data_IF_548188856573
#
_entry.id   IF_548188856573
#
_cell.length_a   1.000
_cell.length_b   1.000
_cell.length_c   1.000
_cell.angle_alpha   90.00
_cell.angle_beta   90.00
_cell.angle_gamma   90.00
#
_symmetry.space_group_name_H-M   'P 1'
#
loop_
_entity.id
_entity.type
_entity.pdbx_description
1 polymer ?
#
# COMPACT_ATOMS: atom_id res chain seq x y z
N UNK A 1 12.27 15.95 4.56
CA UNK A 1 12.23 15.90 5.69
C UNK A 1 13.48 16.58 5.98
N UNK A 2 13.75 16.95 7.83
CA UNK A 2 15.03 17.12 8.10
C UNK A 2 16.00 15.74 7.83
N UNK A 3 16.82 16.25 7.82
CA UNK A 3 18.11 15.41 7.32
C UNK A 3 18.68 14.16 8.86
N UNK A 4 17.72 14.54 9.77
CA UNK A 4 17.96 13.42 10.97
C UNK A 4 18.09 12.23 11.08
N UNK A 5 17.53 11.33 10.08
CA UNK A 5 17.28 10.18 9.75
C UNK A 5 17.75 9.33 8.50
N UNK A 6 18.85 8.70 8.70
CA UNK A 6 19.51 7.92 7.44
C UNK A 6 18.91 6.89 6.57
N UNK A 7 17.70 6.67 7.32
CA UNK A 7 17.19 5.16 6.69
C UNK A 7 15.49 5.28 7.55
N UNK A 8 14.38 5.07 6.81
CA UNK A 8 13.13 4.62 7.20
C UNK A 8 12.71 3.55 6.55
N UNK A 9 12.38 2.20 7.91
CA UNK A 9 11.59 1.15 7.44
C UNK A 9 10.23 1.28 7.25
N UNK A 10 9.36 0.67 6.31
CA UNK A 10 7.88 0.71 6.34
C UNK A 10 7.35 1.86 6.08
N UNK A 11 8.30 2.98 5.67
CA UNK A 11 7.73 3.87 5.07
C UNK A 11 6.27 3.96 3.91
N UNK A 12 5.65 4.67 3.76
CA UNK A 12 4.19 4.72 2.88
C UNK A 12 5.02 4.89 1.41
N UNK A 13 5.27 4.25 0.10
CA UNK A 13 5.85 4.56 -0.51
C UNK A 13 6.11 5.63 -1.44
N UNK A 14 4.64 5.76 -1.78
CA UNK A 14 3.51 6.74 -2.69
C UNK A 14 3.90 8.01 -1.86
N UNK A 15 3.99 8.37 -0.84
CA UNK A 15 4.56 9.89 -0.49
C UNK A 15 6.12 9.77 -0.38
N UNK A 16 6.91 8.86 -0.28
CA UNK A 16 8.19 9.26 -0.23
C UNK A 16 8.45 9.04 -1.94
N UNK A 17 7.25 8.86 -3.19
CA UNK A 17 7.63 9.27 -4.48
C UNK A 17 7.14 10.77 -4.98
N UNK A 18 5.91 10.85 -4.42
CA UNK A 18 5.47 12.24 -4.28
C UNK A 18 6.36 13.28 -3.60
N UNK A 19 7.31 12.91 -2.44
CA UNK A 19 8.44 13.75 -2.11
C UNK A 19 9.78 13.31 -3.03
N UNK A 20 10.26 12.40 -3.58
CA UNK A 20 11.01 12.84 -4.46
C UNK A 20 10.94 13.46 -5.85
N UNK A 21 9.57 13.74 -6.58
CA UNK A 21 9.34 14.27 -7.69
C UNK A 21 8.96 15.73 -7.24
N UNK A 22 9.07 16.04 -6.31
CA UNK A 22 9.65 18.14 -4.90
C UNK A 22 10.71 18.05 -5.47
N UNK A 23 11.62 17.14 -5.25
CA UNK A 23 13.01 17.36 -5.22
C UNK A 23 13.43 16.91 -4.01
N UNK A 24 12.83 15.85 -3.62
CA UNK A 24 13.87 15.45 -1.99
C UNK A 24 14.83 14.68 -2.38
N UNK A 25 15.76 14.33 -1.92
CA UNK A 25 16.61 13.20 -1.87
C UNK A 25 16.71 12.30 -1.31
N UNK A 26 15.22 11.78 -1.45
CA UNK A 26 15.18 9.81 -1.07
C UNK A 26 14.99 9.18 -2.22
N UNK A 27 15.40 7.67 -1.55
CA UNK A 27 15.21 6.81 -2.64
C UNK A 27 14.61 5.37 -2.05
N UNK A 28 13.85 5.12 -2.86
CA UNK A 28 12.96 4.03 -2.41
C UNK A 28 13.55 2.65 -2.98
N UNK A 29 13.62 2.23 -1.77
CA UNK A 29 14.50 0.53 -2.14
C UNK A 29 13.39 -0.81 -1.75
N UNK A 30 13.29 -1.96 -2.38
CA UNK A 30 12.73 -2.59 -2.43
C UNK A 30 13.81 -3.81 -2.05
N UNK A 31 13.65 -4.70 -0.75
CA UNK A 31 15.15 -5.81 -0.32
C UNK A 31 14.94 -6.56 -1.79
N UNK A 32 16.24 -7.28 -1.44
CA UNK A 32 16.23 -8.39 -2.51
C UNK A 32 15.56 -10.01 -2.00
N UNK A 33 15.52 -9.89 -0.54
CA UNK A 33 14.82 -10.68 0.08
C UNK A 33 13.56 -11.15 0.14
N UNK A 34 12.49 -9.66 -0.46
CA UNK A 34 11.24 -9.50 -0.92
C UNK A 34 10.70 -8.22 0.03
N UNK A 35 9.62 -8.03 -0.38
CA UNK A 35 8.77 -7.19 0.19
C UNK A 35 7.31 -7.74 0.75
N UNK A 36 6.41 -6.82 1.62
CA UNK A 36 5.41 -7.16 2.14
C UNK A 36 4.64 -5.96 0.64
N UNK A 37 3.35 -6.28 1.00
CA UNK A 37 2.64 -5.29 0.36
C UNK A 37 0.76 -5.76 0.98
N UNK A 38 0.49 -4.20 1.07
CA UNK A 38 -0.74 -3.99 1.82
C UNK A 38 -1.90 -3.61 0.92
N UNK A 39 -2.66 -4.33 0.45
CA UNK A 39 -3.97 -4.55 0.05
C UNK A 39 -4.82 -3.34 1.08
N UNK A 40 -5.69 -2.33 0.17
CA UNK A 40 -6.94 -1.43 0.49
C UNK A 40 -7.49 -2.03 0.10
N UNK A 41 -9.04 -2.70 0.68
CA UNK A 41 -9.63 -2.86 0.17
C UNK A 41 -10.91 -1.71 0.58
N UNK A 42 -11.75 -1.95 -0.40
CA UNK A 42 -13.38 -1.01 -0.61
C UNK A 42 -14.61 -1.61 0.16
N UNK A 43 -15.20 -1.29 0.77
CA UNK A 43 -16.12 -2.01 0.52
C UNK A 43 -17.64 -1.36 1.07
N UNK A 44 -18.68 -1.80 0.66
CA UNK A 44 -20.42 -1.02 1.15
C UNK A 44 -20.66 -1.87 2.46
N UNK A 45 -21.03 -0.82 3.61
CA UNK A 45 -21.69 -1.41 4.52
C UNK A 45 -23.17 -1.94 4.44
N UNK A 46 -23.56 -3.55 5.28
CA UNK A 46 -24.58 -4.02 4.72
C UNK A 46 -25.76 -2.80 5.09
N UNK A 47 -25.59 -1.66 6.33
CA UNK A 47 -26.14 -0.76 7.00
C UNK A 47 -26.50 0.54 5.82
N UNK A 48 -25.78 0.89 4.47
CA UNK A 48 -25.93 1.70 3.90
C UNK A 48 -27.11 2.24 2.92
N UNK A 49 -27.28 3.31 3.53
CA UNK A 49 -28.48 3.86 3.30
C UNK A 49 -28.72 4.32 1.86
N UNK A 50 -27.60 4.42 1.00
CA UNK A 50 -27.87 4.41 -0.30
C UNK A 50 -26.62 3.50 -1.31
N UNK A 51 -27.12 2.18 -1.52
CA UNK A 51 -26.24 0.94 -1.93
C UNK A 51 -25.94 1.28 -3.13
N UNK A 52 -27.12 1.78 -4.03
CA UNK A 52 -27.17 1.69 -5.34
C UNK A 52 -25.82 3.06 -5.92
N UNK A 53 -26.14 3.88 -5.39
CA UNK A 53 -24.54 5.42 -5.63
C UNK A 53 -23.27 4.77 -4.69
N UNK A 54 -24.00 4.03 -3.57
CA UNK A 54 -22.22 3.48 -3.40
C UNK A 54 -21.57 2.48 -4.09
N UNK A 55 -22.69 1.57 -4.66
CA UNK A 55 -22.07 0.53 -6.10
C UNK A 55 -21.61 1.22 -6.94
N UNK A 56 -22.04 2.21 -7.65
CA UNK A 56 -21.32 2.92 -8.66
C UNK A 56 -20.72 3.81 -8.79
N UNK A 57 -19.88 4.29 -6.88
CA UNK A 57 -18.66 4.95 -6.76
C UNK A 57 -17.85 3.76 -6.82
N UNK A 58 -17.93 3.01 -6.29
CA UNK A 58 -17.22 1.40 -6.64
C UNK A 58 -16.33 1.27 -8.20
N UNK A 59 -17.81 1.21 -9.14
CA UNK A 59 -17.45 0.52 -10.11
C UNK A 59 -16.71 2.21 -10.75
N UNK A 60 -16.98 3.03 -10.24
CA UNK A 60 -16.30 4.51 -10.98
C UNK A 60 -14.64 4.31 -10.50
N UNK A 61 -14.47 4.06 -9.07
CA UNK A 61 -13.50 3.77 -8.91
C UNK A 61 -12.57 3.17 -9.35
N UNK A 62 -12.99 1.82 -10.30
CA UNK A 62 -12.57 0.20 -10.53
C UNK A 62 -12.41 0.48 -11.90
N UNK A 63 -13.10 1.64 -12.44
CA UNK A 63 -12.70 1.70 -13.63
C UNK A 63 -11.71 1.84 -14.12
N UNK A 64 -11.26 2.02 -16.00
CA UNK A 64 -10.02 2.60 -16.35
C UNK A 64 -9.76 4.10 -15.84
N UNK A 65 -10.69 5.10 -16.06
CA UNK A 65 -10.70 6.27 -15.15
C UNK A 65 -9.99 6.65 -14.06
N UNK A 66 -11.01 5.78 -13.23
CA UNK A 66 -10.62 5.50 -11.81
C UNK A 66 -9.01 5.13 -11.43
N UNK A 67 -8.98 3.99 -11.94
CA UNK A 67 -7.81 3.60 -11.74
C UNK A 67 -6.61 4.11 -12.05
N UNK A 68 -6.62 5.22 -13.97
CA UNK A 68 -5.26 5.87 -14.11
C UNK A 68 -5.22 6.98 -12.87
N UNK A 69 -5.94 7.58 -12.31
CA UNK A 69 -6.13 8.50 -11.06
C UNK A 69 -5.25 7.82 -10.23
N UNK A 70 -5.77 6.68 -9.92
CA UNK A 70 -5.11 6.09 -8.59
C UNK A 70 -3.34 5.86 -9.00
N UNK A 71 -3.25 5.57 -10.13
CA UNK A 71 -1.56 5.82 -10.85
C UNK A 71 -1.16 6.57 -10.31
N UNK A 72 -1.34 7.77 -11.01
CA UNK A 72 -1.46 9.39 -10.60
C UNK A 72 -0.63 9.61 -9.05
N UNK A 73 -1.38 9.16 -8.65
CA UNK A 73 -1.38 9.68 -7.04
C UNK A 73 -0.19 8.47 -6.06
N UNK A 74 0.62 7.90 -7.12
CA UNK A 74 1.48 7.36 -6.76
C UNK A 74 1.45 5.87 -5.98
N UNK A 75 0.13 5.85 -6.67
CA UNK A 75 -0.55 4.10 -6.18
C UNK A 75 -0.40 2.77 -6.43
N UNK A 76 -0.50 1.68 -6.55
CA UNK A 76 -0.89 0.60 -7.18
C UNK A 76 -2.13 0.53 -7.46
N UNK A 77 -2.28 0.63 -9.05
CA UNK A 77 -3.53 0.52 -9.76
C UNK A 77 -4.18 -1.23 -9.12
N UNK A 78 -5.54 -1.70 -8.91
CA UNK A 78 -6.14 -3.01 -8.70
C UNK A 78 -5.89 -3.79 -10.11
N UNK A 79 -6.36 -2.92 -11.24
CA UNK A 79 -6.27 -3.35 -12.68
C UNK A 79 -4.89 -3.56 -13.59
N UNK A 80 -4.49 -4.52 -13.84
CA UNK A 80 -3.31 -4.98 -14.52
C UNK A 80 -3.04 -4.42 -15.93
N UNK A 81 -4.07 -3.74 -16.04
CA UNK A 81 -4.44 -2.66 -17.86
C UNK A 81 -4.07 -1.39 -17.37
N UNK A 82 -4.13 -0.93 -16.43
CA UNK A 82 -3.63 0.36 -16.33
C UNK A 82 -2.16 0.42 -15.58
N UNK A 83 -1.15 1.12 -16.86
CA UNK A 83 0.30 1.62 -16.14
C UNK A 83 0.29 2.33 -14.63
N UNK A 84 1.39 2.32 -14.49
CA UNK A 84 1.74 3.65 -13.03
C UNK A 84 3.20 4.34 -13.04
N UNK A 85 3.73 4.65 -12.66
CA UNK A 85 4.75 5.50 -12.40
C UNK A 85 5.77 5.16 -11.35
N UNK A 86 5.69 3.75 -11.01
CA UNK A 86 6.37 3.05 -9.96
C UNK A 86 6.40 1.25 -10.61
N UNK A 87 6.76 0.53 -9.71
CA UNK A 87 7.38 -1.20 -9.82
C UNK A 87 5.59 -1.81 -9.54
N UNK A 88 4.90 -2.57 -10.21
CA UNK A 88 3.72 -3.09 -9.93
C UNK A 88 4.14 -4.35 -9.74
N UNK A 89 3.40 -4.95 -9.01
CA UNK A 89 3.04 -6.34 -8.38
C UNK A 89 4.08 -7.61 -9.45
N UNK A 90 4.06 -7.64 -10.49
CA UNK A 90 5.25 -8.49 -11.43
C UNK A 90 6.47 -7.92 -11.25
N UNK A 91 6.89 -6.90 -10.84
CA UNK A 91 8.40 -6.49 -11.04
C UNK A 91 8.98 -6.88 -9.23
N UNK A 92 7.88 -7.12 -8.16
CA UNK A 92 8.52 -7.48 -6.83
C UNK A 92 8.15 -8.77 -6.49
N UNK A 93 9.17 -8.97 -5.78
CA UNK A 93 9.56 -10.20 -4.71
C UNK A 93 8.32 -10.36 -3.24
N UNK A 94 7.15 -10.37 -3.73
CA UNK A 94 6.22 -10.48 -2.37
C UNK A 94 6.98 -11.77 -1.30
N UNK A 95 7.01 -11.30 -0.20
CA UNK A 95 6.78 -12.12 0.95
C UNK A 95 5.78 -12.95 0.80
N UNK A 96 5.87 -14.16 1.11
CA UNK A 96 4.48 -15.23 1.36
C UNK A 96 3.58 -14.61 2.50
N UNK A 97 2.65 -14.10 2.80
CA UNK A 97 1.56 -13.87 3.38
C UNK A 97 0.07 -15.01 3.31
N UNK A 98 0.02 -15.32 4.68
CA UNK A 98 -0.61 -16.07 4.91
C UNK A 98 -2.26 -15.42 5.31
N UNK A 99 -2.62 -15.00 4.62
CA UNK A 99 -3.81 -14.64 5.01
C UNK A 99 -5.01 -15.53 5.74
N UNK A 100 -4.75 -16.48 7.29
CA UNK A 100 -5.77 -17.09 7.59
C UNK A 100 -6.36 -16.47 8.83
N UNK A 101 -6.64 -15.23 8.38
CA UNK A 101 -7.61 -14.78 9.53
C UNK A 101 -7.61 -14.49 10.68
N UNK A 102 -6.88 -15.16 11.30
CA UNK A 102 -6.54 -15.48 12.46
C UNK A 102 -5.65 -14.38 12.73
N UNK A 103 -6.00 -13.11 13.54
CA UNK A 103 -4.98 -11.99 14.19
C UNK A 103 -4.25 -12.64 15.13
N UNK A 104 -3.39 -13.02 14.93
CA UNK A 104 -1.84 -13.31 15.90
C UNK A 104 -1.18 -12.19 15.95
N UNK A 105 -1.94 -10.46 15.73
CA UNK A 105 -1.37 -9.55 16.42
C UNK A 105 -1.07 -9.31 17.54
N UNK A 106 -1.83 -10.25 18.87
CA UNK A 106 -1.34 -9.79 20.34
C UNK A 106 0.30 -10.62 20.84
N UNK A 107 -0.11 -11.68 19.62
CA UNK A 107 1.73 -12.16 20.08
C UNK A 107 2.35 -12.42 19.30
N UNK A 108 2.67 -11.69 18.56
CA UNK A 108 3.35 -11.26 17.21
C UNK A 108 3.71 -9.24 18.19
N UNK A 109 3.10 -8.83 18.45
CA UNK A 109 3.00 -7.87 19.34
C UNK A 109 3.75 -7.70 20.68
N UNK A 110 3.32 -8.97 21.57
CA UNK A 110 4.41 -9.60 22.60
C UNK A 110 5.83 -9.99 22.30
N UNK A 111 5.92 -10.94 21.42
CA UNK A 111 7.06 -11.53 20.96
C UNK A 111 7.93 -10.16 20.41
N UNK A 112 8.01 -9.44 19.90
CA UNK A 112 8.46 -7.77 19.30
C UNK A 112 8.99 -7.36 20.72
N UNK A 113 7.93 -7.05 21.56
CA UNK A 113 8.53 -6.34 22.71
C UNK A 113 9.27 -7.52 23.72
N UNK A 114 9.30 -8.52 23.55
CA UNK A 114 10.17 -8.97 24.53
C UNK A 114 11.56 -9.28 23.71
N UNK A 115 11.44 -9.47 22.49
CA UNK A 115 13.10 -9.38 21.87
C UNK A 115 13.26 -7.54 21.69
N UNK A 116 13.02 -6.57 21.62
CA UNK A 116 13.16 -5.24 21.54
C UNK A 116 12.91 -3.70 22.63
N UNK A 117 11.92 -3.99 23.13
CA UNK A 117 12.27 -3.48 24.40
C UNK A 117 13.18 -3.32 25.21
N UNK A 118 14.24 -2.56 24.97
CA UNK A 118 15.33 -1.88 26.23
C UNK A 118 14.38 -0.70 26.50
#
# INVERSE_FOLDING_TARGET
MQGAKAAVFGAVDYVSYGNIQQGESLKVIFPASGTVIAPRPMMILKTCQHPGEAKAFIDYVLSPEGQAKVADAWLMPARRDVAAKRPLLDALKVLPTTSEGSSERGAVLARFSQLYAQ
#
